data_IF_041825580833
#
_entry.id   IF_041825580833
#
_cell.length_a   1.000
_cell.length_b   1.000
_cell.length_c   1.000
_cell.angle_alpha   90.00
_cell.angle_beta   90.00
_cell.angle_gamma   90.00
#
_symmetry.space_group_name_H-M   'P 1'
#
loop_
_entity.id
_entity.type
_entity.pdbx_description
1 polymer ?
#
# COMPACT_ATOMS: atom_id res chain seq x y z
N UNK A 1 7.33 5.61 9.77
CA UNK A 1 6.31 5.59 8.75
C UNK A 1 6.62 5.48 7.67
N UNK A 2 5.35 5.70 6.89
CA UNK A 2 5.24 5.35 5.56
C UNK A 2 4.59 6.59 4.59
N UNK A 3 4.88 7.40 3.80
CA UNK A 3 4.18 8.46 3.70
C UNK A 3 3.61 8.08 1.92
N UNK A 4 2.38 8.64 1.72
CA UNK A 4 1.67 8.36 0.05
C UNK A 4 1.12 9.64 -0.28
N UNK A 5 1.43 9.52 -2.21
CA UNK A 5 0.92 10.33 -2.43
C UNK A 5 -0.63 9.52 -3.38
N UNK A 6 -1.60 9.71 -3.20
CA UNK A 6 -2.34 8.57 -3.65
C UNK A 6 -3.83 9.53 -4.95
N UNK A 7 -3.79 9.38 -6.19
CA UNK A 7 -4.98 9.85 -6.71
C UNK A 7 -6.13 8.99 -6.48
N UNK A 8 -7.30 9.05 -5.92
CA UNK A 8 -8.49 8.07 -6.14
C UNK A 8 -9.30 8.36 -7.41
N UNK A 9 -10.27 7.86 -8.14
CA UNK A 9 -11.32 8.16 -8.90
C UNK A 9 -12.48 7.83 -8.64
N UNK A 10 -13.09 8.68 -8.37
CA UNK A 10 -15.13 8.25 -7.96
C UNK A 10 -15.56 7.84 -9.09
N UNK A 11 -16.62 7.13 -8.56
CA UNK A 11 -17.79 6.49 -9.44
C UNK A 11 -17.32 5.31 -10.24
N UNK A 12 -15.89 4.39 -9.84
CA UNK A 12 -15.43 3.12 -10.38
C UNK A 12 -14.79 2.76 -9.42
N UNK A 13 -15.29 1.45 -9.29
CA UNK A 13 -14.94 0.13 -8.36
C UNK A 13 -14.23 -0.69 -9.18
N UNK A 14 -13.14 -1.18 -8.61
CA UNK A 14 -12.12 -2.28 -9.86
C UNK A 14 -11.45 -3.95 -8.05
N UNK A 15 -11.91 -4.82 -9.11
CA UNK A 15 -11.73 -5.87 -8.25
C UNK A 15 -10.35 -6.09 -7.44
N UNK A 16 -9.03 -5.35 -7.96
CA UNK A 16 -8.00 -5.17 -7.17
C UNK A 16 -7.79 -4.05 -6.61
N UNK A 17 -8.76 -3.09 -6.51
CA UNK A 17 -8.96 -1.82 -5.57
C UNK A 17 -7.49 -0.92 -5.83
N UNK A 18 -7.43 -0.94 -7.36
CA UNK A 18 -6.39 -0.05 -8.19
C UNK A 18 -7.07 -0.21 -9.85
N UNK A 19 -6.70 0.77 -10.59
CA UNK A 19 -6.97 0.72 -12.14
C UNK A 19 -6.40 -0.33 -12.93
N UNK A 20 -5.33 -0.90 -12.11
CA UNK A 20 -5.06 -2.41 -13.03
C UNK A 20 -6.18 -3.50 -12.97
N UNK A 21 -7.42 -3.07 -12.08
CA UNK A 21 -8.26 -4.34 -12.06
C UNK A 21 -8.93 -3.97 -13.32
N UNK A 22 -10.18 -5.27 -12.97
CA UNK A 22 -11.72 -5.40 -14.05
C UNK A 22 -12.76 -4.41 -13.16
N UNK A 23 -13.68 -3.55 -13.95
CA UNK A 23 -14.19 -3.07 -13.35
C UNK A 23 -15.21 -3.93 -12.83
N UNK A 24 -15.43 -3.82 -11.67
CA UNK A 24 -16.70 -4.23 -10.67
C UNK A 24 -17.95 -3.56 -10.21
N UNK A 25 -17.78 -2.40 -10.27
CA UNK A 25 -18.98 -1.36 -10.25
C UNK A 25 -18.71 -0.30 -10.67
N UNK A 26 -20.01 0.66 -10.92
CA UNK A 26 -20.31 1.83 -11.72
C UNK A 26 -21.20 2.46 -11.21
N UNK A 27 -21.08 3.90 -10.35
CA UNK A 27 -21.69 4.90 -9.32
C UNK A 27 -21.72 6.04 -10.05
N UNK A 28 -23.01 7.07 -9.98
CA UNK A 28 -22.58 8.37 -9.37
C UNK A 28 -22.03 8.77 -8.74
N UNK A 29 -21.20 10.05 -9.11
CA UNK A 29 -20.71 10.63 -8.26
C UNK A 29 -20.64 12.26 -7.84
N UNK A 30 -21.95 12.62 -8.78
CA UNK A 30 -22.24 14.46 -8.87
C UNK A 30 -22.42 14.99 -7.31
N UNK A 31 -23.18 14.10 -6.75
CA UNK A 31 -23.28 14.46 -5.43
C UNK A 31 -22.39 14.61 -4.58
N UNK A 32 -20.88 14.10 -4.38
CA UNK A 32 -19.95 14.29 -3.86
C UNK A 32 -19.24 15.80 -4.04
N UNK A 33 -19.37 16.32 -2.73
CA UNK A 33 -18.24 17.81 -2.49
C UNK A 33 -17.30 17.48 -2.11
N UNK A 34 -16.13 18.65 -1.86
CA UNK A 34 -14.85 18.94 -1.25
C UNK A 34 -15.59 18.61 -0.13
N UNK A 35 -16.47 19.09 0.82
CA UNK A 35 -16.77 19.02 1.88
C UNK A 35 -17.08 18.14 2.35
N UNK A 36 -17.62 16.87 2.13
CA UNK A 36 -17.83 15.55 2.06
C UNK A 36 -16.67 14.86 2.04
N UNK A 37 -16.08 14.90 1.11
CA UNK A 37 -14.71 13.75 1.69
C UNK A 37 -13.99 14.26 2.49
N UNK A 38 -13.22 16.05 2.60
CA UNK A 38 -13.04 16.19 3.78
C UNK A 38 -13.50 15.53 5.91
N UNK A 39 -14.60 15.70 5.27
CA UNK A 39 -15.53 14.95 6.56
C UNK A 39 -15.15 14.23 6.90
N UNK A 40 -15.81 12.88 5.90
CA UNK A 40 -14.85 11.26 6.00
C UNK A 40 -13.73 11.30 6.00
N UNK A 41 -12.35 11.98 5.64
CA UNK A 41 -11.17 11.60 5.97
C UNK A 41 -10.91 11.94 7.48
N UNK A 42 -11.54 12.22 8.31
CA UNK A 42 -11.66 12.90 9.47
C UNK A 42 -11.63 11.22 10.64
N UNK A 43 -12.68 10.33 9.55
CA UNK A 43 -13.09 9.18 10.00
C UNK A 43 -11.83 7.59 10.12
N UNK A 44 -11.02 8.19 8.94
CA UNK A 44 -9.90 7.54 8.43
C UNK A 44 -8.28 7.30 9.08
N UNK A 45 -8.71 8.75 10.15
CA UNK A 45 -7.50 9.15 10.33
C UNK A 45 -7.05 8.67 11.96
N UNK A 46 -6.07 8.52 12.73
CA UNK A 46 -5.54 7.57 13.84
C UNK A 46 -5.85 6.49 13.89
N UNK A 47 -6.19 5.53 14.50
CA UNK A 47 -5.98 4.09 15.00
C UNK A 47 -7.46 3.41 14.54
N UNK A 48 -7.72 2.82 13.57
CA UNK A 48 -8.72 2.58 12.62
C UNK A 48 -8.52 0.92 12.34
N UNK A 49 -9.09 0.04 11.75
CA UNK A 49 -9.54 -1.08 11.83
C UNK A 49 -9.73 -1.54 9.92
N UNK A 50 -8.54 -2.39 9.37
CA UNK A 50 -8.73 -2.22 7.82
C UNK A 50 -9.14 -3.77 7.23
N UNK A 51 -9.93 -3.89 6.43
CA UNK A 51 -9.85 -5.11 5.45
C UNK A 51 -8.99 -4.79 4.50
N UNK A 52 -7.96 -6.23 4.20
CA UNK A 52 -6.76 -5.86 3.57
C UNK A 52 -7.50 -6.18 2.22
N UNK A 53 -7.05 -5.97 0.96
CA UNK A 53 -7.88 -5.93 -0.51
C UNK A 53 -7.03 -7.77 -0.60
N UNK A 54 -7.85 -8.27 -1.35
CA UNK A 54 -8.09 -9.92 -1.67
C UNK A 54 -6.60 -9.84 -2.61
N UNK A 55 -6.39 -8.42 -3.57
CA UNK A 55 -5.09 -8.51 -4.47
C UNK A 55 -3.85 -8.57 -3.07
N UNK A 56 -3.22 -9.04 -2.10
CA UNK A 56 -2.16 -9.09 -1.01
C UNK A 56 -1.06 -9.66 -1.23
N UNK A 57 -0.51 -9.88 -0.19
CA UNK A 57 0.72 -10.24 -0.11
C UNK A 57 0.60 -10.93 1.16
N UNK A 58 -0.55 -10.99 1.77
CA UNK A 58 -1.14 -12.05 3.09
C UNK A 58 -0.98 -13.61 2.25
N UNK A 59 -0.45 -14.46 3.65
CA UNK A 59 -1.07 -15.81 2.84
C UNK A 59 -2.34 -16.39 3.52
N UNK A 60 -2.73 -17.43 2.75
CA UNK A 60 -3.93 -18.17 3.10
C UNK A 60 -3.24 -19.74 3.23
N UNK A 61 -2.99 -20.50 3.97
CA UNK A 61 -2.43 -22.11 3.95
C UNK A 61 -1.36 -21.86 2.91
N UNK A 62 -0.02 -21.19 3.25
CA UNK A 62 1.28 -20.90 2.48
C UNK A 62 1.16 -20.59 1.59
N UNK A 63 0.37 -20.36 0.83
CA UNK A 63 0.02 -19.24 -0.54
C UNK A 63 -0.80 -17.47 -0.87
N UNK A 64 0.11 -16.98 -1.71
CA UNK A 64 0.01 -15.21 -1.32
C UNK A 64 -1.77 -15.38 -1.68
N UNK A 65 -2.53 -14.58 -1.09
CA UNK A 65 -3.53 -14.07 -2.03
C UNK A 65 -3.58 -13.90 -2.97
N UNK A 66 -3.06 -12.78 -3.58
CA UNK A 66 -3.07 -12.74 -5.01
C UNK A 66 -2.49 -13.65 -6.02
N UNK A 67 -1.68 -14.67 -5.41
CA UNK A 67 -1.77 -16.04 -6.47
C UNK A 67 -2.89 -16.34 -6.39
N UNK A 68 -3.18 -16.83 -5.72
CA UNK A 68 -4.95 -17.55 -5.90
C UNK A 68 -5.81 -16.50 -6.45
N UNK A 69 -5.80 -15.50 -6.52
CA UNK A 69 -6.81 -14.62 -7.29
C UNK A 69 -6.75 -14.94 -8.23
N UNK A 70 -5.47 -14.60 -8.99
CA UNK A 70 -5.21 -14.58 -9.80
C UNK A 70 -5.19 -16.03 -11.16
N UNK A 71 -5.20 -17.00 -10.18
CA UNK A 71 -5.46 -18.38 -10.71
C UNK A 71 -7.44 -18.27 -10.68
N UNK A 72 -7.92 -17.61 -10.26
CA UNK A 72 -9.50 -17.55 -10.58
C UNK A 72 -10.46 -18.73 -8.78
N UNK A 73 -9.36 -19.04 -8.29
CA UNK A 73 -9.55 -19.46 -7.03
C UNK A 73 -10.52 -18.55 -5.80
N UNK A 74 -11.81 -18.72 -4.98
CA UNK A 74 -12.31 -18.38 -4.36
C UNK A 74 -11.73 -18.08 -3.23
N UNK A 75 -11.39 -16.85 -2.92
CA UNK A 75 -10.39 -16.56 -1.63
C UNK A 75 -11.42 -15.11 -0.89
N UNK A 76 -11.84 -15.65 0.75
CA UNK A 76 -11.94 -15.08 1.46
C UNK A 76 -11.06 -13.71 1.89
N UNK A 77 -11.83 -12.69 2.16
CA UNK A 77 -10.76 -11.52 2.47
C UNK A 77 -10.28 -11.77 4.27
N UNK A 78 -9.13 -11.55 4.32
CA UNK A 78 -8.78 -11.50 6.25
C UNK A 78 -9.24 -10.96 6.72
N UNK A 79 -9.49 -10.99 8.07
CA UNK A 79 -10.29 -10.03 8.83
C UNK A 79 -9.59 -8.67 8.94
N UNK A 80 -10.48 -7.65 9.53
CA UNK A 80 -10.16 -6.94 9.77
C UNK A 80 -9.30 -6.48 10.68
N UNK A 81 -8.10 -5.36 10.74
CA UNK A 81 -7.04 -5.77 11.21
C UNK A 81 -6.45 -4.46 11.89
N UNK A 82 -6.14 -3.80 13.00
CA UNK A 82 -5.54 -2.47 13.57
C UNK A 82 -4.62 -2.26 12.81
N UNK A 83 -4.49 -0.77 12.48
CA UNK A 83 -3.34 -0.08 11.72
C UNK A 83 -3.45 1.76 11.84
N UNK A 84 -2.60 2.33 11.92
CA UNK A 84 -2.19 3.39 12.37
C UNK A 84 -1.88 4.23 11.38
N UNK A 85 -2.80 5.68 10.99
CA UNK A 85 -2.79 6.21 10.02
C UNK A 85 -2.59 7.49 10.90
N UNK A 86 -1.10 8.41 10.48
CA UNK A 86 -0.70 9.57 11.80
C UNK A 86 -1.32 10.87 10.66
N UNK A 87 -1.05 10.90 9.39
CA UNK A 87 -2.06 11.96 8.81
C UNK A 87 -2.76 11.67 7.66
N UNK A 88 -3.66 12.30 7.12
CA UNK A 88 -4.54 12.32 5.86
C UNK A 88 -5.33 13.24 5.93
N UNK A 89 -4.66 13.83 4.52
CA UNK A 89 -5.40 15.18 4.18
C UNK A 89 -5.73 15.16 2.89
N UNK A 90 -6.56 15.73 2.25
CA UNK A 90 -6.93 15.94 0.80
C UNK A 90 -6.18 17.48 -0.05
N UNK A 91 -5.95 16.87 -1.04
CA UNK A 91 -4.19 17.61 -1.50
C UNK A 91 -5.25 18.84 -2.82
N UNK A 92 -5.81 17.50 -4.13
CA UNK A 92 -6.92 18.31 -5.10
C UNK A 92 -8.13 17.40 -4.45
N UNK A 93 -9.19 18.31 -5.26
CA UNK A 93 -10.68 17.40 -5.22
C UNK A 93 -10.91 18.42 -6.81
N UNK A 94 -10.95 17.71 -8.28
CA UNK A 94 -11.17 17.43 -9.25
C UNK A 94 -12.16 16.61 -9.93
N UNK A 95 -13.46 16.41 -9.60
CA UNK A 95 -13.70 14.46 -9.72
C UNK A 95 -14.20 14.83 -11.36
N UNK A 96 -13.64 13.56 -12.04
CA UNK A 96 -13.81 12.04 -10.29
C UNK A 96 -12.86 12.38 -9.78
N UNK A 97 -11.58 12.75 -10.10
CA UNK A 97 -9.88 12.48 -9.42
C UNK A 97 -9.96 13.09 -7.85
N UNK A 98 -9.50 12.80 -6.98
CA UNK A 98 -9.10 13.49 -5.82
C UNK A 98 -7.57 12.80 -5.47
N UNK A 99 -6.88 14.29 -4.80
CA UNK A 99 -5.20 13.37 -4.28
C UNK A 99 -5.61 13.63 -2.90
N UNK A 100 -4.81 12.48 -2.17
CA UNK A 100 -4.52 12.43 -0.94
C UNK A 100 -3.07 12.24 -0.59
N UNK A 101 -2.88 12.89 0.27
CA UNK A 101 -1.60 12.87 1.21
C UNK A 101 -1.77 12.32 2.21
N UNK A 102 -0.99 10.72 2.76
CA UNK A 102 -1.31 9.88 3.78
C UNK A 102 0.36 9.53 3.94
N UNK A 103 0.03 9.91 5.91
CA UNK A 103 1.70 9.30 6.52
C UNK A 103 0.63 8.25 7.47
N UNK A 104 1.28 6.73 7.31
CA UNK A 104 0.89 5.68 7.81
C UNK A 104 1.58 4.81 8.58
N UNK A 105 1.35 3.62 9.31
CA UNK A 105 2.34 3.04 10.02
C UNK A 105 2.35 1.39 8.79
N UNK A 106 2.84 0.36 9.00
CA UNK A 106 3.22 -0.89 8.53
C UNK A 106 1.57 -1.80 8.43
N UNK A 107 1.30 -2.18 7.55
CA UNK A 107 0.51 -3.35 6.75
C UNK A 107 -0.74 -2.13 6.44
N UNK A 108 -0.81 -0.71 6.87
CA UNK A 108 -1.58 0.08 5.56
C UNK A 108 -2.08 -0.50 3.99
N UNK A 109 -2.86 -0.52 4.23
CA UNK A 109 -3.06 -0.69 2.36
C UNK A 109 -4.15 0.75 1.72
N UNK A 110 -3.16 1.53 0.96
CA UNK A 110 -4.22 2.83 0.61
C UNK A 110 -5.30 2.52 -0.47
N UNK A 111 -5.18 1.09 -1.14
CA UNK A 111 -6.44 0.63 -1.75
C UNK A 111 -7.67 0.71 -1.10
N UNK A 112 -7.26 0.10 -0.30
CA UNK A 112 -8.63 -0.44 0.75
C UNK A 112 -9.10 1.26 1.39
N UNK A 113 -8.31 2.12 1.65
CA UNK A 113 -8.31 3.32 2.18
C UNK A 113 -9.65 3.86 0.98
N UNK A 114 -8.98 3.74 -0.17
CA UNK A 114 -9.41 4.68 -1.20
C UNK A 114 -11.36 4.37 -1.53
N UNK A 115 -11.35 2.98 -1.48
CA UNK A 115 -12.39 2.28 -1.54
C UNK A 115 -13.09 2.38 -0.45
N UNK A 116 -12.97 2.68 0.50
CA UNK A 116 -13.66 2.52 1.95
C UNK A 116 -14.28 4.17 1.82
N UNK A 117 -13.34 4.97 1.71
CA UNK A 117 -14.05 6.61 1.35
C UNK A 117 -14.81 6.51 0.49
N UNK A 118 -14.75 6.04 -0.97
CA UNK A 118 -15.65 5.42 -1.45
C UNK A 118 -17.52 5.28 -1.56
N UNK A 119 -17.09 3.54 -0.45
CA UNK A 119 -18.35 3.56 0.40
C UNK A 119 -19.19 4.56 1.43
N UNK A 120 -18.39 5.30 1.93
CA UNK A 120 -18.59 6.15 2.94
C UNK A 120 -19.09 7.11 2.37
N UNK A 121 -19.13 7.89 1.12
CA UNK A 121 -19.40 8.94 0.18
C UNK A 121 -20.81 8.31 -0.50
N UNK A 122 -21.23 7.17 -0.30
CA UNK A 122 -22.63 6.68 -0.87
C UNK A 122 -22.09 6.28 -2.10
N UNK A 123 -21.10 6.38 -2.74
CA UNK A 123 -20.73 6.42 -4.35
C UNK A 123 -19.61 4.80 -4.50
N UNK A 124 -18.86 4.77 -4.99
CA UNK A 124 -17.03 3.68 -5.43
C UNK A 124 -16.21 5.00 -5.56
N UNK A 125 -15.00 4.05 -5.11
CA UNK A 125 -13.78 4.81 -5.86
C UNK A 125 -12.55 3.63 -5.74
N UNK A 126 -11.76 3.64 -6.83
CA UNK A 126 -10.72 3.15 -6.90
C UNK A 126 -9.32 3.72 -6.86
N UNK A 127 -8.33 3.14 -6.53
CA UNK A 127 -6.68 4.26 -6.51
C UNK A 127 -6.61 4.11 -7.87
N UNK A 128 -6.53 5.14 -8.80
CA UNK A 128 -5.84 5.64 -10.26
C UNK A 128 -4.71 5.89 -10.29
N UNK A 129 -3.58 6.63 -9.23
CA UNK A 129 -2.61 6.21 -9.15
C UNK A 129 -1.67 6.40 -7.57
N UNK A 130 -0.59 5.57 -7.33
CA UNK A 130 -0.23 5.74 -6.11
C UNK A 130 1.26 5.92 -5.76
N UNK A 131 1.66 6.91 -5.42
CA UNK A 131 3.41 7.25 -5.23
C UNK A 131 3.32 7.27 -4.09
N UNK A 132 4.50 6.18 -3.53
CA UNK A 132 4.84 6.17 -2.07
C UNK A 132 6.46 6.93 -2.30
N UNK A 133 5.94 8.44 -1.37
CA UNK A 133 7.21 9.58 -1.46
C UNK A 133 8.22 9.38 0.18
N UNK A 134 7.88 8.42 0.81
CA UNK A 134 8.44 8.31 2.04
C UNK A 134 8.79 6.66 2.71
N UNK A 135 9.51 6.21 3.42
CA UNK A 135 9.90 4.42 3.51
C UNK A 135 10.86 4.85 5.16
N UNK A 136 10.95 4.83 6.45
CA UNK A 136 11.04 5.19 7.15
C UNK A 136 12.05 6.25 7.25
N UNK A 137 13.23 6.57 7.34
CA UNK A 137 14.29 7.51 6.69
C UNK A 137 14.56 8.08 5.59
N UNK A 138 13.74 7.18 4.52
CA UNK A 138 13.79 7.28 3.20
C UNK A 138 12.95 8.33 2.60
N UNK A 139 13.73 9.35 1.47
CA UNK A 139 12.50 10.10 0.75
C UNK A 139 12.39 9.93 -0.72
N UNK A 140 11.35 9.90 -1.48
CA UNK A 140 11.82 9.63 -3.02
C UNK A 140 12.40 10.46 -3.41
N UNK A 141 12.27 11.77 -2.83
CA UNK A 141 13.04 13.57 -3.83
C UNK A 141 14.53 13.37 -3.41
N UNK A 142 15.00 12.26 -1.99
CA UNK A 142 16.33 12.46 -1.93
C UNK A 142 17.30 11.14 -1.89
N UNK A 143 16.74 9.78 -1.97
CA UNK A 143 17.11 9.06 -1.77
C UNK A 143 16.79 8.09 -2.87
N UNK A 144 15.76 8.39 -3.78
CA UNK A 144 15.55 7.16 -5.23
C UNK A 144 16.70 7.73 -6.01
N UNK A 145 17.11 6.26 -6.60
CA UNK A 145 18.27 6.83 -7.68
C UNK A 145 17.08 7.29 -8.78
N UNK A 146 17.23 8.08 -9.62
CA UNK A 146 16.67 8.37 -11.29
C UNK A 146 17.13 7.07 -12.14
N UNK A 147 16.49 6.56 -13.25
CA UNK A 147 16.34 5.69 -14.30
C UNK A 147 17.38 5.93 -14.89
N UNK A 148 18.27 7.08 -15.13
CA UNK A 148 19.43 7.87 -16.21
C UNK A 148 21.02 7.64 -14.97
N UNK A 149 20.67 7.38 -13.59
CA UNK A 149 21.32 6.81 -12.82
C UNK A 149 21.48 5.32 -12.21
N UNK A 150 21.43 4.42 -12.95
CA UNK A 150 21.02 3.36 -12.69
C UNK A 150 22.72 2.43 -12.94
N UNK A 151 23.68 3.35 -12.85
CA UNK A 151 25.26 2.59 -12.85
C UNK A 151 25.19 1.91 -11.72
N UNK A 152 26.13 0.98 -11.64
CA UNK A 152 26.92 0.36 -10.74
C UNK A 152 27.72 1.35 -9.65
N UNK A 153 28.40 2.17 -9.85
CA UNK A 153 29.39 3.48 -9.18
C UNK A 153 28.11 4.38 -8.61
N UNK A 154 27.33 4.57 -8.98
CA UNK A 154 25.80 5.11 -8.75
C UNK A 154 25.02 4.82 -7.26
N UNK A 155 24.97 3.54 -7.86
CA UNK A 155 24.21 2.36 -6.77
C UNK A 155 25.25 2.38 -5.41
N UNK A 156 26.51 2.10 -5.90
CA UNK A 156 26.92 1.98 -4.86
C UNK A 156 27.54 3.03 -3.71
N UNK A 157 27.55 4.27 -4.56
CA UNK A 157 27.47 5.40 -3.71
C UNK A 157 26.04 6.22 -2.95
N UNK A 158 25.01 5.20 -3.51
CA UNK A 158 23.78 5.40 -2.60
C UNK A 158 23.63 4.65 -1.48
N UNK A 159 24.15 3.48 -1.78
CA UNK A 159 24.13 2.48 -0.87
C UNK A 159 25.28 2.94 0.57
N UNK A 160 25.95 3.44 0.25
CA UNK A 160 27.33 4.29 1.32
C UNK A 160 26.41 5.42 2.22
N UNK A 161 25.94 6.21 0.83
CA UNK A 161 24.91 7.31 1.66
C UNK A 161 23.45 6.98 2.67
N UNK A 162 23.55 6.24 2.32
CA UNK A 162 22.22 5.42 3.13
C UNK A 162 22.40 4.60 3.98
N UNK A 163 23.78 4.33 4.10
CA UNK A 163 24.07 3.16 5.40
C UNK A 163 24.50 4.11 6.39
N UNK A 164 24.78 5.65 6.23
CA UNK A 164 25.34 6.49 7.41
C UNK A 164 23.72 6.66 7.97
N UNK A 165 22.76 6.97 7.54
CA UNK A 165 21.47 6.83 7.89
C UNK A 165 20.51 5.80 8.73
N UNK A 166 20.86 4.72 8.79
CA UNK A 166 20.64 3.80 9.48
C UNK A 166 21.28 3.56 10.76
N UNK A 167 22.47 4.19 10.88
CA UNK A 167 22.49 3.59 11.92
C UNK A 167 23.94 2.15 11.72
N UNK A 168 24.52 1.82 12.80
CA UNK A 168 25.18 0.82 12.69
C UNK A 168 23.91 -0.47 12.84
N UNK A 169 23.74 -1.69 12.02
CA UNK A 169 22.96 -2.56 11.61
C UNK A 169 22.53 -3.14 12.94
N UNK A 170 21.56 -3.34 13.65
CA UNK A 170 21.20 -4.04 14.46
C UNK A 170 21.17 -5.54 13.44
N UNK A 171 21.89 -6.77 14.03
CA UNK A 171 22.10 -7.73 12.98
C UNK A 171 20.98 -8.43 13.34
N UNK A 172 19.59 -8.56 12.50
CA UNK A 172 18.48 -9.55 12.53
C UNK A 172 19.20 -10.93 12.52
N UNK A 173 19.47 -11.52 13.47
CA UNK A 173 19.34 -13.13 13.24
C UNK A 173 18.67 -13.69 12.10
N UNK A 174 19.70 -14.21 11.06
CA UNK A 174 18.53 -14.61 10.30
C UNK A 174 18.02 -15.97 11.25
N UNK A 175 16.55 -16.26 10.98
CA UNK A 175 15.89 -17.50 11.02
C UNK A 175 15.90 -18.62 10.45
N UNK A 176 17.01 -19.69 10.73
CA UNK A 176 17.37 -20.96 10.12
C UNK A 176 16.06 -21.68 10.42
N UNK A 177 15.67 -21.67 9.48
CA UNK A 177 14.40 -23.12 9.52
C UNK A 177 15.20 -23.92 8.76
N UNK A 178 15.65 -25.14 8.67
CA UNK A 178 14.90 -26.25 9.78
C UNK A 178 15.57 -27.44 10.38
N UNK A 179 16.07 -27.85 11.69
CA UNK A 179 16.68 -29.11 11.95
C UNK A 179 15.83 -30.43 11.53
N UNK A 180 17.03 -31.21 10.84
CA UNK A 180 17.16 -32.45 10.52
C UNK A 180 17.14 -32.77 8.39
N UNK A 181 18.44 -32.90 8.57
CA UNK A 181 18.78 -33.68 7.74
C UNK A 181 20.44 -33.87 7.86
N UNK A 182 20.01 -35.48 8.59
CA UNK A 182 21.17 -36.61 8.54
C UNK A 182 22.02 -36.59 7.09
N UNK A 183 23.06 -35.83 7.58
CA UNK A 183 24.37 -36.26 6.39
C UNK A 183 25.21 -37.46 6.45
N UNK A 184 24.38 -38.51 5.37
CA UNK A 184 25.23 -39.74 5.61
C UNK A 184 26.57 -39.29 4.62
N UNK A 185 27.84 -39.62 5.68
CA UNK A 185 29.07 -39.99 4.71
C UNK A 185 28.97 -41.16 4.20
N UNK A 186 29.31 -41.32 3.05
CA UNK A 186 29.90 -42.46 1.98
C UNK A 186 30.98 -42.21 1.85
N UNK A 187 32.22 -43.00 2.11
CA UNK A 187 33.56 -42.92 1.79
C UNK A 187 33.68 -43.01 0.78
#
# INVERSE_FOLDING_TARGET
SQKYTAIGMLGKATDTLDATGKVTEEKPYDQVTKGDLENVLQKFTGDIMQVPPLYSALKKDGERLSTLMKRGEAVEAKPARPVRVYSLSLQQFQPPLFTLDVECGGGFYVRSLVNDIGKELSTCATVQELTRTKQGPFTLEEHALQEDKWTIDEIARSLEHTALLLGEPARKKLKTEHPGETAVICE
#
